data_IF_338038222159
#
_entry.id   IF_338038222159
#
_cell.length_a   1.000
_cell.length_b   1.000
_cell.length_c   1.000
_cell.angle_alpha   90.00
_cell.angle_beta   90.00
_cell.angle_gamma   90.00
#
_symmetry.space_group_name_H-M   'P 1'
#
loop_
_entity.id
_entity.type
_entity.pdbx_description
1 polymer ?
#
# COMPACT_ATOMS: atom_id res chain seq x y z
N UNK A 1 26.32 -87.45 -42.11
CA UNK A 1 26.17 -86.38 -41.76
C UNK A 1 26.99 -85.46 -41.14
N UNK A 2 27.67 -84.76 -41.68
CA UNK A 2 28.61 -83.90 -41.25
C UNK A 2 27.98 -82.52 -41.23
N UNK A 3 27.85 -81.92 -39.74
CA UNK A 3 27.31 -80.94 -39.21
C UNK A 3 28.50 -79.39 -39.70
N UNK A 4 28.40 -79.10 -41.15
CA UNK A 4 29.40 -77.90 -40.83
C UNK A 4 28.62 -76.22 -40.98
N UNK A 5 28.86 -76.06 -39.20
CA UNK A 5 28.45 -75.07 -38.50
C UNK A 5 29.26 -73.45 -38.93
N UNK A 6 28.84 -73.11 -39.65
CA UNK A 6 29.32 -72.13 -39.93
C UNK A 6 28.54 -70.98 -38.31
N UNK A 7 29.73 -70.67 -37.38
CA UNK A 7 29.29 -69.25 -36.64
C UNK A 7 29.00 -68.00 -37.63
N UNK A 8 28.29 -67.51 -37.25
CA UNK A 8 27.63 -66.28 -37.73
C UNK A 8 27.84 -65.26 -36.17
N UNK A 9 28.88 -64.42 -36.09
CA UNK A 9 28.61 -63.52 -35.42
C UNK A 9 28.45 -62.23 -35.46
N UNK A 10 27.05 -62.45 -34.59
CA UNK A 10 26.06 -60.82 -34.87
C UNK A 10 27.14 -59.83 -34.09
N UNK A 11 27.44 -59.08 -34.62
CA UNK A 11 28.28 -57.90 -33.23
C UNK A 11 26.80 -56.76 -33.70
N UNK A 12 26.32 -56.99 -32.30
CA UNK A 12 25.57 -55.93 -32.17
C UNK A 12 25.77 -54.75 -30.96
N UNK A 13 25.75 -54.28 -31.79
CA UNK A 13 26.49 -52.74 -31.31
C UNK A 13 25.29 -51.57 -30.53
N UNK A 14 25.30 -51.73 -29.34
CA UNK A 14 24.16 -50.58 -28.58
C UNK A 14 25.08 -49.29 -28.07
N UNK A 15 24.43 -48.70 -28.85
CA UNK A 15 25.26 -47.30 -29.08
C UNK A 15 23.98 -46.86 -27.64
N UNK A 16 24.84 -46.04 -26.44
CA UNK A 16 24.49 -45.43 -25.66
C UNK A 16 23.24 -44.75 -25.97
N UNK A 17 22.01 -43.95 -25.26
CA UNK A 17 21.39 -42.81 -25.37
C UNK A 17 21.67 -41.48 -25.93
N UNK A 18 21.47 -41.29 -26.39
CA UNK A 18 21.66 -39.70 -26.70
C UNK A 18 22.16 -38.42 -25.40
N UNK A 19 20.99 -38.93 -24.00
CA UNK A 19 20.78 -38.56 -23.09
C UNK A 19 21.81 -38.87 -21.87
N UNK A 20 22.26 -39.39 -22.39
CA UNK A 20 23.93 -40.31 -21.25
C UNK A 20 25.37 -39.44 -21.64
N UNK A 21 25.43 -39.11 -23.02
CA UNK A 21 26.43 -38.60 -23.67
C UNK A 21 26.70 -37.60 -22.97
N UNK A 22 28.09 -37.20 -22.37
CA UNK A 22 28.83 -36.05 -21.38
C UNK A 22 28.58 -34.67 -22.26
N UNK A 23 27.87 -34.22 -23.60
CA UNK A 23 27.26 -32.86 -23.94
C UNK A 23 26.44 -33.47 -23.55
N UNK A 24 25.34 -34.29 -23.05
CA UNK A 24 23.97 -33.78 -22.62
C UNK A 24 23.72 -33.40 -21.47
N UNK A 25 24.93 -34.17 -20.39
CA UNK A 25 25.17 -33.32 -19.01
C UNK A 25 25.62 -32.03 -19.22
N UNK A 26 26.71 -31.30 -19.74
CA UNK A 26 27.48 -30.16 -19.76
C UNK A 26 25.38 -29.30 -20.45
N UNK A 27 24.67 -29.35 -20.74
CA UNK A 27 23.66 -28.89 -21.45
C UNK A 27 22.66 -28.88 -20.24
N UNK A 28 22.55 -29.87 -19.77
CA UNK A 28 21.64 -29.74 -18.28
C UNK A 28 22.50 -28.46 -17.53
N UNK A 29 23.19 -28.87 -17.09
CA UNK A 29 23.85 -28.05 -16.17
C UNK A 29 23.97 -26.25 -16.64
N UNK A 30 23.64 -25.91 -18.03
CA UNK A 30 23.69 -25.14 -18.30
C UNK A 30 22.34 -24.40 -17.82
N UNK A 31 21.60 -24.88 -18.15
CA UNK A 31 19.76 -25.02 -18.34
C UNK A 31 19.52 -24.89 -16.94
N UNK A 32 20.48 -25.52 -15.62
CA UNK A 32 20.12 -25.44 -14.22
C UNK A 32 20.29 -24.55 -13.68
N UNK A 33 21.70 -23.74 -14.14
CA UNK A 33 22.62 -22.30 -14.53
C UNK A 33 21.58 -21.38 -14.30
N UNK A 34 21.00 -21.48 -15.82
CA UNK A 34 19.96 -20.01 -16.10
C UNK A 34 18.80 -20.30 -15.27
N UNK A 35 18.32 -21.51 -14.70
CA UNK A 35 17.05 -21.87 -14.05
C UNK A 35 17.42 -20.77 -12.93
N UNK A 36 18.19 -20.98 -12.35
CA UNK A 36 18.89 -20.63 -10.75
C UNK A 36 19.05 -18.85 -10.78
N UNK A 37 20.04 -18.72 -12.02
CA UNK A 37 19.49 -17.20 -12.14
C UNK A 37 18.68 -16.35 -12.69
N UNK A 38 17.91 -16.70 -13.51
CA UNK A 38 16.27 -16.35 -13.85
C UNK A 38 15.70 -16.54 -12.28
N UNK A 39 15.19 -17.56 -11.59
CA UNK A 39 14.77 -17.32 -10.18
C UNK A 39 15.20 -16.52 -9.15
N UNK A 40 16.52 -15.96 -9.23
CA UNK A 40 17.40 -15.11 -8.10
C UNK A 40 16.76 -13.72 -9.06
N UNK A 41 16.94 -13.46 -10.16
CA UNK A 41 16.53 -11.83 -10.29
C UNK A 41 15.07 -11.77 -10.51
N UNK A 42 14.08 -12.78 -10.73
CA UNK A 42 12.98 -12.32 -10.33
C UNK A 42 12.61 -12.08 -8.91
N UNK A 43 13.38 -12.96 -8.09
CA UNK A 43 13.01 -12.93 -6.65
C UNK A 43 13.91 -11.65 -5.92
N UNK A 44 14.74 -10.87 -6.63
CA UNK A 44 15.30 -9.45 -6.44
C UNK A 44 14.30 -8.27 -7.12
N UNK A 45 13.89 -8.67 -8.00
CA UNK A 45 13.12 -7.90 -9.02
C UNK A 45 11.82 -7.89 -7.43
N UNK A 46 10.91 -8.79 -7.57
CA UNK A 46 10.14 -9.04 -6.66
C UNK A 46 9.83 -8.04 -5.56
N UNK A 47 11.30 -8.65 -4.99
CA UNK A 47 11.85 -8.18 -3.19
C UNK A 47 12.15 -6.36 -3.71
N UNK A 48 13.01 -5.66 -4.45
CA UNK A 48 12.74 -4.48 -4.35
C UNK A 48 11.57 -3.97 -4.70
N UNK A 49 10.16 -4.26 -5.77
CA UNK A 49 9.11 -3.60 -6.05
C UNK A 49 8.29 -3.21 -4.67
N UNK A 50 8.36 -4.70 -3.59
CA UNK A 50 8.11 -4.73 -2.42
C UNK A 50 9.05 -3.49 -1.44
N UNK A 51 9.81 -3.62 -1.47
CA UNK A 51 10.54 -2.19 -0.94
C UNK A 51 10.12 -0.88 -1.32
N UNK A 52 10.27 -0.57 -2.58
CA UNK A 52 10.61 0.47 -3.28
C UNK A 52 8.55 1.02 -2.41
N UNK A 53 7.24 0.40 -2.16
CA UNK A 53 6.17 0.26 -1.90
C UNK A 53 6.04 0.74 -0.70
N UNK A 54 7.29 0.17 0.63
CA UNK A 54 7.08 0.67 1.54
C UNK A 54 7.59 2.11 2.06
N UNK A 55 9.05 2.01 1.18
CA UNK A 55 9.36 3.06 1.58
C UNK A 55 8.75 4.40 1.15
N UNK A 56 7.83 4.50 -0.20
CA UNK A 56 6.58 5.31 -0.90
C UNK A 56 5.56 5.61 -0.02
N UNK A 57 5.20 4.66 0.87
CA UNK A 57 4.19 4.93 1.73
C UNK A 57 4.41 5.79 3.21
N UNK A 58 5.71 4.85 3.55
CA UNK A 58 6.26 5.75 4.89
C UNK A 58 6.41 7.14 4.50
N UNK A 59 6.82 7.67 3.43
CA UNK A 59 7.51 8.68 3.15
C UNK A 59 6.30 9.52 2.96
N UNK A 60 4.99 9.41 2.19
CA UNK A 60 3.32 9.71 2.16
C UNK A 60 2.86 9.72 3.63
N UNK A 61 3.32 8.72 4.46
CA UNK A 61 2.49 8.84 6.28
C UNK A 61 3.64 10.18 6.89
N UNK A 62 4.51 10.12 6.28
CA UNK A 62 5.37 11.69 7.32
C UNK A 62 5.12 12.64 6.26
N UNK A 63 4.37 12.79 5.17
CA UNK A 63 4.39 14.20 4.70
C UNK A 63 2.64 14.78 5.01
N UNK A 64 1.75 13.01 5.02
CA UNK A 64 0.68 13.57 5.74
C UNK A 64 0.43 14.17 7.42
N UNK A 65 1.67 13.55 8.11
CA UNK A 65 1.93 13.98 9.30
C UNK A 65 2.00 15.43 9.44
N UNK A 66 3.34 15.63 8.60
CA UNK A 66 3.42 16.64 8.31
C UNK A 66 2.88 17.86 8.07
N UNK A 67 1.74 17.53 7.32
CA UNK A 67 0.58 18.56 6.42
C UNK A 67 -0.60 18.82 7.71
N UNK A 68 -0.66 17.52 8.23
CA UNK A 68 -1.19 17.80 9.66
C UNK A 68 -0.92 18.83 10.69
N UNK A 69 0.40 18.65 11.02
CA UNK A 69 1.01 19.68 12.14
C UNK A 69 1.05 21.00 11.79
N UNK A 70 0.95 20.98 10.31
CA UNK A 70 1.27 22.62 9.61
C UNK A 70 0.01 23.25 9.83
N UNK A 71 -1.12 22.47 9.49
CA UNK A 71 -2.81 22.68 9.70
C UNK A 71 -2.90 22.98 10.90
N UNK A 72 -2.87 22.36 11.94
CA UNK A 72 -2.74 22.44 13.76
C UNK A 72 -2.23 23.66 13.98
N UNK A 73 -0.67 24.04 13.10
CA UNK A 73 -0.07 25.03 14.05
C UNK A 73 -0.99 26.39 13.23
N UNK A 74 -1.47 26.15 12.30
CA UNK A 74 -2.34 27.05 11.58
C UNK A 74 -3.36 27.85 12.18
N UNK A 75 -4.21 26.53 12.45
CA UNK A 75 -5.30 26.60 13.27
C UNK A 75 -5.11 27.90 15.00
N UNK A 76 -3.96 27.01 15.64
CA UNK A 76 -3.43 27.96 16.88
C UNK A 76 -2.54 29.20 16.35
N UNK A 77 -2.40 29.53 15.20
CA UNK A 77 -2.17 31.30 14.93
C UNK A 77 -3.32 32.17 14.90
N UNK A 78 -4.22 31.39 14.28
CA UNK A 78 -5.65 31.58 13.70
C UNK A 78 -6.26 31.98 14.77
N UNK A 79 -6.45 30.93 16.00
CA UNK A 79 -7.17 31.03 17.14
C UNK A 79 -6.41 32.43 18.27
N UNK A 80 -5.38 32.52 18.43
CA UNK A 80 -4.29 33.55 18.63
C UNK A 80 -4.23 34.95 18.31
N UNK A 81 -4.94 34.85 17.00
CA UNK A 81 -5.17 36.47 16.07
C UNK A 81 -6.59 36.88 16.20
N UNK A 82 -7.21 35.80 16.62
CA UNK A 82 -8.56 36.03 17.26
C UNK A 82 -8.94 36.32 18.36
N UNK A 83 -8.27 35.63 19.20
CA UNK A 83 -7.95 36.52 20.50
C UNK A 83 -7.31 37.73 20.92
N UNK A 84 -6.72 38.43 19.99
CA UNK A 84 -6.09 39.44 20.03
C UNK A 84 -6.95 40.66 19.32
N UNK A 85 -7.70 40.25 18.53
CA UNK A 85 -8.25 40.93 17.68
C UNK A 85 -10.09 40.85 18.33
N UNK A 86 -10.52 40.57 19.24
CA UNK A 86 -11.97 40.84 19.52
C UNK A 86 -12.51 42.06 19.51
N UNK A 87 -13.69 41.66 18.52
CA UNK A 87 -15.19 42.34 18.24
C UNK A 87 -15.02 42.23 17.02
N UNK A 88 -15.87 42.20 16.63
CA UNK A 88 -16.83 42.14 14.77
C UNK A 88 -16.86 40.92 13.78
N UNK A 89 -18.36 40.41 14.26
CA UNK A 89 -18.90 40.82 12.75
C UNK A 89 -18.54 39.32 11.45
N UNK A 90 -19.43 38.90 11.69
CA UNK A 90 -19.70 37.76 9.88
C UNK A 90 -19.74 38.56 8.74
N UNK A 91 -19.32 37.86 8.26
CA UNK A 91 -19.84 37.89 6.68
C UNK A 91 -18.91 36.92 5.81
N UNK A 92 -20.04 35.43 5.39
CA UNK A 92 -19.48 35.10 3.83
C UNK A 92 -19.43 35.81 2.98
N UNK A 93 -19.40 35.45 2.01
CA UNK A 93 -19.08 35.99 0.66
C UNK A 93 -17.63 36.03 -0.09
N UNK A 94 -17.49 34.98 -1.15
CA UNK A 94 -17.64 34.94 -2.29
C UNK A 94 -16.72 35.54 -3.06
N UNK A 95 -16.28 34.55 -3.87
CA UNK A 95 -15.76 35.21 -5.54
C UNK A 95 -14.56 35.90 -5.37
N UNK A 96 -14.13 35.31 -6.74
CA UNK A 96 -12.73 35.61 -7.87
C UNK A 96 -11.69 36.10 -7.74
N UNK A 97 -10.91 35.28 -8.46
CA UNK A 97 -9.90 35.77 -9.65
C UNK A 97 -8.46 36.27 -9.29
N UNK A 98 -7.66 35.10 -9.35
CA UNK A 98 -5.99 35.54 -9.04
C UNK A 98 -5.50 36.50 -9.77
N UNK A 99 -4.54 37.12 -9.42
CA UNK A 99 -3.03 35.64 -10.05
C UNK A 99 -2.16 35.63 -8.60
N UNK A 100 -0.72 34.56 -8.72
CA UNK A 100 0.53 34.62 -8.22
C UNK A 100 0.72 34.60 -6.69
N UNK A 101 1.25 33.31 -6.52
CA UNK A 101 2.09 32.95 -5.73
C UNK A 101 2.01 33.64 -4.16
N UNK A 102 1.99 32.53 -3.47
CA UNK A 102 2.41 31.00 -2.94
C UNK A 102 1.38 30.51 -1.93
N UNK A 103 -0.41 30.74 -2.44
CA UNK A 103 -1.22 30.59 -1.71
C UNK A 103 -1.44 28.73 -1.31
N UNK A 104 -0.72 27.94 -2.57
CA UNK A 104 -1.45 26.30 -2.89
C UNK A 104 -1.42 25.44 -1.85
N UNK A 105 -0.08 25.95 -0.74
CA UNK A 105 0.48 24.91 0.22
C UNK A 105 -0.64 25.45 1.08
N UNK A 106 -1.38 25.84 1.49
CA UNK A 106 -2.58 26.35 2.50
C UNK A 106 -3.55 25.41 1.88
N UNK A 107 -4.25 25.62 0.49
CA UNK A 107 -5.06 25.08 0.29
C UNK A 107 -5.42 23.98 0.01
N UNK A 108 -4.18 23.03 -0.35
CA UNK A 108 -4.00 21.61 -0.03
C UNK A 108 -3.81 20.95 1.10
N UNK A 109 -3.18 21.31 2.16
CA UNK A 109 -3.31 21.23 3.28
C UNK A 109 -4.91 21.07 3.80
N UNK A 110 -5.52 22.38 3.53
CA UNK A 110 -6.97 22.17 4.53
C UNK A 110 -7.68 21.09 3.65
N UNK A 111 -7.49 20.73 2.31
CA UNK A 111 -8.19 20.19 2.02
C UNK A 111 -8.02 18.60 2.04
N UNK A 112 -6.69 18.29 2.67
CA UNK A 112 -6.33 16.79 2.75
C UNK A 112 -6.91 16.26 4.32
N UNK A 113 -6.92 17.82 5.15
CA UNK A 113 -7.17 17.79 6.76
C UNK A 113 -8.53 17.41 6.63
N UNK A 114 -9.90 18.18 5.75
CA UNK A 114 -11.20 17.70 5.50
C UNK A 114 -11.52 16.40 4.84
N UNK A 115 -10.79 16.15 3.71
CA UNK A 115 -10.86 14.57 3.47
C UNK A 115 -10.56 13.57 4.64
N UNK A 116 -9.00 13.57 5.38
CA UNK A 116 -8.98 12.48 6.42
C UNK A 116 -10.25 12.70 7.22
N UNK A 117 -10.97 13.76 8.03
CA UNK A 117 -11.88 13.97 8.93
C UNK A 117 -13.09 13.45 8.32
N UNK A 118 -13.25 13.58 7.12
CA UNK A 118 -14.87 13.12 6.75
C UNK A 118 -14.49 11.71 6.45
N UNK A 119 -12.95 11.14 5.85
CA UNK A 119 -13.20 9.32 6.27
C UNK A 119 -13.12 9.14 7.77
N UNK A 120 -12.55 9.90 8.37
CA UNK A 120 -12.54 8.85 10.30
C UNK A 120 -14.18 9.40 10.43
N UNK A 121 -14.93 10.70 10.34
CA UNK A 121 -16.68 10.44 10.91
C UNK A 121 -16.79 9.55 10.24
N UNK A 122 -16.65 9.14 8.85
CA UNK A 122 -17.50 7.82 8.81
C UNK A 122 -17.27 6.58 8.45
N UNK A 123 -15.71 6.28 9.22
CA UNK A 123 -15.23 5.48 9.21
C UNK A 123 -15.80 3.98 9.64
N UNK A 124 -16.61 3.78 10.47
CA UNK A 124 -17.59 2.87 11.00
C UNK A 124 -18.70 2.68 9.89
N UNK A 125 -19.19 3.15 9.26
CA UNK A 125 -19.73 2.68 7.76
C UNK A 125 -19.19 2.26 6.69
N UNK A 126 -19.62 0.57 7.31
CA UNK A 126 -18.65 -0.53 6.19
C UNK A 126 -19.60 0.11 4.66
N UNK A 127 -18.42 -0.14 3.69
CA UNK A 127 -19.05 0.42 2.46
C UNK A 127 -18.74 2.14 2.29
N UNK A 128 -18.06 2.58 3.03
CA UNK A 128 -18.12 4.12 2.72
C UNK A 128 -17.51 4.38 1.92
N UNK A 129 -17.64 4.92 0.70
CA UNK A 129 -16.94 4.49 -0.93
C UNK A 129 -16.45 6.01 -1.71
N UNK A 130 -16.12 5.98 -2.33
CA UNK A 130 -15.50 7.14 -2.89
C UNK A 130 -16.36 8.45 -3.57
N UNK A 131 -17.30 8.11 -3.97
CA UNK A 131 -18.94 8.51 -4.13
C UNK A 131 -19.02 8.82 -3.42
N UNK A 132 -18.97 8.82 -2.01
CA UNK A 132 -19.46 9.44 -0.94
C UNK A 132 -18.61 10.61 0.00
N UNK A 133 -17.22 9.87 -0.26
CA UNK A 133 -16.49 11.26 0.15
C UNK A 133 -16.15 12.24 -1.03
N UNK A 134 -16.73 12.43 -2.37
CA UNK A 134 -16.85 13.25 -3.10
C UNK A 134 -18.02 13.89 -2.83
N UNK A 135 -19.07 12.67 -2.80
CA UNK A 135 -19.85 14.81 -2.12
C UNK A 135 -19.70 14.82 -0.87
N UNK A 136 -19.44 14.09 0.01
CA UNK A 136 -19.18 15.16 1.64
C UNK A 136 -18.54 15.97 1.46
N UNK A 137 -17.03 16.10 0.83
CA UNK A 137 -16.27 17.03 -0.37
C UNK A 137 -16.57 17.95 -0.89
N UNK A 138 -18.18 17.82 -0.98
CA UNK A 138 -18.75 18.74 -2.21
C UNK A 138 -17.79 18.66 -3.80
N UNK A 139 -17.67 18.00 -3.90
CA UNK A 139 -16.95 17.30 -5.86
C UNK A 139 -16.97 16.37 -6.23
N UNK A 140 -16.80 16.86 -7.36
CA UNK A 140 -17.00 15.86 -8.49
C UNK A 140 -15.76 14.13 -8.36
N UNK A 141 -16.27 13.27 -8.66
CA UNK A 141 -15.30 12.22 -8.59
C UNK A 141 -13.91 12.35 -9.09
N UNK A 142 -14.29 12.72 -10.53
CA UNK A 142 -13.09 12.77 -11.18
C UNK A 142 -12.14 14.27 -11.05
N UNK A 143 -12.91 15.14 -9.89
CA UNK A 143 -11.81 15.89 -9.89
C UNK A 143 -11.15 15.62 -8.08
N UNK A 144 -11.88 15.08 -7.07
CA UNK A 144 -11.32 14.18 -6.03
C UNK A 144 -10.23 13.41 -6.41
N UNK A 145 -10.16 12.33 -7.75
CA UNK A 145 -8.85 11.42 -8.02
C UNK A 145 -7.83 12.12 -8.74
N UNK A 146 -8.46 13.66 -9.45
CA UNK A 146 -7.25 14.04 -10.01
C UNK A 146 -6.72 14.82 -8.96
N UNK A 147 -7.32 15.51 -7.95
CA UNK A 147 -6.37 16.23 -6.93
C UNK A 147 -5.85 15.35 -5.61
N UNK A 148 -5.86 13.60 -5.35
CA UNK A 148 -5.12 12.90 -4.55
C UNK A 148 -4.35 12.62 -5.49
N UNK A 149 -4.69 12.08 -6.22
CA UNK A 149 -3.53 11.45 -7.31
C UNK A 149 -2.32 12.42 -7.32
N UNK A 150 -2.54 13.66 -7.60
CA UNK A 150 -1.76 15.08 -7.78
C UNK A 150 -0.86 15.51 -6.21
N UNK A 151 -1.54 15.11 -5.45
CA UNK A 151 -1.10 15.49 -3.71
C UNK A 151 -0.42 14.06 -3.24
N UNK A 152 -0.62 13.40 -3.83
CA UNK A 152 -0.65 11.83 -2.47
C UNK A 152 0.14 10.55 -3.72
N UNK A 153 0.35 11.25 -4.77
CA UNK A 153 0.14 9.57 -5.69
C UNK A 153 -0.33 8.62 -5.99
N UNK A 154 -2.25 8.34 -5.20
CA UNK A 154 -2.61 7.53 -4.70
C UNK A 154 -4.15 7.82 -5.31
N UNK A 155 -4.76 6.42 -5.55
CA UNK A 155 -6.09 6.49 -5.72
C UNK A 155 -7.06 7.29 -4.69
N UNK A 156 -8.29 7.12 -4.63
CA UNK A 156 -9.10 8.01 -3.27
C UNK A 156 -9.29 6.22 -2.65
N UNK A 157 -9.76 4.99 -3.52
CA UNK A 157 -9.59 4.01 -2.78
C UNK A 157 -8.68 3.76 -1.84
N UNK A 158 -7.53 3.65 -2.44
CA UNK A 158 -5.88 3.49 -1.60
C UNK A 158 -6.01 5.12 -0.36
N UNK A 159 -6.89 5.78 -0.55
CA UNK A 159 -6.68 7.09 0.64
C UNK A 159 -7.54 6.15 1.80
N UNK A 160 -8.26 6.36 1.04
CA UNK A 160 -9.58 6.01 2.27
C UNK A 160 -9.17 4.72 3.27
N UNK A 161 -8.74 3.34 2.34
CA UNK A 161 -7.84 2.03 2.78
C UNK A 161 -6.96 2.46 3.95
N UNK A 162 -6.10 4.02 3.16
CA UNK A 162 -4.99 3.52 4.14
C UNK A 162 -5.07 4.52 5.81
N UNK A 163 -6.46 5.14 5.61
CA UNK A 163 -6.77 6.07 6.85
C UNK A 163 -7.22 4.96 7.46
N UNK A 164 -8.20 3.92 7.07
CA UNK A 164 -8.85 2.82 7.78
C UNK A 164 -7.64 1.98 9.00
N UNK A 165 -6.66 1.49 7.72
CA UNK A 165 -5.16 0.82 8.50
C UNK A 165 -4.30 1.51 9.17
N UNK A 166 -4.47 2.82 9.11
CA UNK A 166 -3.74 3.61 10.04
C UNK A 166 -4.53 3.74 11.28
N UNK A 167 -5.69 3.66 11.17
CA UNK A 167 -6.85 3.79 12.47
C UNK A 167 -7.00 2.34 13.12
N UNK A 168 -6.90 1.34 12.39
CA UNK A 168 -7.16 -0.17 13.29
C UNK A 168 -4.99 -0.12 13.45
N UNK A 169 -3.93 0.01 13.67
CA UNK A 169 -3.08 0.08 13.84
C UNK A 169 -2.86 1.20 15.25
N UNK A 170 -3.82 1.68 15.51
CA UNK A 170 -3.86 2.54 16.53
C UNK A 170 -4.40 1.75 17.42
N UNK A 171 -6.02 1.05 17.38
CA UNK A 171 -6.56 0.16 18.22
C UNK A 171 -6.44 -0.98 18.28
N UNK A 172 -5.17 -1.60 17.61
CA UNK A 172 -4.47 -2.25 17.84
C UNK A 172 -3.19 -2.34 18.92
N UNK A 173 -2.82 -1.05 19.35
CA UNK A 173 -2.22 -0.90 20.36
C UNK A 173 -2.33 -0.22 21.72
N UNK A 174 -3.57 0.17 21.53
CA UNK A 174 -4.46 1.17 22.12
C UNK A 174 -5.08 0.17 23.43
N UNK A 175 -5.79 -0.62 22.44
CA UNK A 175 -7.05 -1.69 23.41
C UNK A 175 -6.81 -2.95 23.08
N UNK A 176 -7.52 -3.85 23.67
CA UNK A 176 -7.48 -5.59 23.82
C UNK A 176 -8.72 -5.83 23.11
N UNK A 177 -8.96 -5.35 22.12
CA UNK A 177 -10.27 -5.52 20.56
C UNK A 177 -9.25 -6.66 19.91
N UNK A 178 -10.49 -7.39 19.63
CA UNK A 178 -10.14 -8.61 18.94
C UNK A 178 -10.31 -7.90 17.22
N UNK A 179 -9.60 -8.89 16.63
CA UNK A 179 -9.02 -8.26 15.07
C UNK A 179 -10.36 -8.26 14.53
N UNK A 180 -11.98 -8.94 14.72
CA UNK A 180 -12.95 -8.77 14.47
C UNK A 180 -13.88 -7.42 14.56
N UNK A 181 -13.59 -7.29 15.70
CA UNK A 181 -14.73 -5.95 16.01
C UNK A 181 -13.35 -4.37 15.68
N UNK A 182 -11.93 -4.96 15.40
CA UNK A 182 -11.16 -3.77 14.86
C UNK A 182 -11.99 -3.56 13.53
N UNK A 183 -11.80 -4.72 12.64
CA UNK A 183 -12.75 -4.95 11.28
C UNK A 183 -13.81 -3.90 11.01
N UNK A 184 -14.41 -3.99 12.03
CA UNK A 184 -16.01 -3.59 12.59
C UNK A 184 -15.22 -2.14 12.92
N UNK A 185 -15.11 -1.77 13.87
CA UNK A 185 -15.03 -0.26 13.48
C UNK A 185 -14.25 0.43 12.78
N UNK A 186 -13.18 -0.06 12.02
CA UNK A 186 -12.66 0.69 10.93
C UNK A 186 -13.21 0.46 9.27
N UNK A 187 -14.48 -0.05 9.43
CA UNK A 187 -14.97 0.20 8.41
C UNK A 187 -14.81 -1.09 7.15
N UNK A 188 -14.29 -2.52 8.01
CA UNK A 188 -13.95 -2.99 6.83
C UNK A 188 -14.42 -4.51 6.85
N UNK A 189 -14.95 -4.90 5.71
CA UNK A 189 -15.88 -5.77 5.78
C UNK A 189 -15.68 -7.10 6.18
N UNK A 190 -14.38 -7.36 6.51
CA UNK A 190 -14.04 -8.55 7.40
C UNK A 190 -12.61 -8.42 8.28
N UNK A 191 -12.26 -9.51 9.07
CA UNK A 191 -11.41 -9.50 9.55
C UNK A 191 -9.82 -10.35 8.76
N UNK A 192 -10.43 -11.02 7.83
CA UNK A 192 -9.77 -11.37 6.99
C UNK A 192 -9.45 -10.39 5.49
N UNK A 193 -10.23 -9.57 5.37
CA UNK A 193 -9.91 -8.51 4.02
C UNK A 193 -8.98 -7.46 4.81
N UNK A 194 -8.82 -7.10 6.37
CA UNK A 194 -7.95 -6.36 6.86
C UNK A 194 -6.96 -6.86 7.37
N UNK A 195 -6.75 -8.16 7.31
CA UNK A 195 -5.70 -8.60 7.85
C UNK A 195 -4.73 -8.84 6.58
N UNK A 196 -5.17 -8.96 5.45
CA UNK A 196 -4.53 -8.88 4.06
C UNK A 196 -4.09 -8.10 4.18
N UNK A 197 -4.92 -6.54 3.67
CA UNK A 197 -4.49 -5.52 3.80
C UNK A 197 -3.25 -4.85 4.51
N UNK A 198 -3.54 -5.13 6.15
CA UNK A 198 -2.46 -4.49 7.00
C UNK A 198 -1.47 -5.19 6.90
N UNK A 199 -1.45 -6.53 6.33
CA UNK A 199 -0.13 -7.31 6.12
C UNK A 199 0.76 -6.51 4.91
N UNK A 200 0.00 -6.21 3.59
CA UNK A 200 0.26 -5.14 2.79
C UNK A 200 1.00 -4.40 2.91
N UNK A 201 0.45 -3.64 3.92
CA UNK A 201 0.93 -2.13 4.48
C UNK A 201 1.83 -2.46 5.47
N UNK A 202 1.60 -3.17 6.61
CA UNK A 202 2.91 -2.99 7.35
C UNK A 202 4.11 -3.82 7.31
N UNK A 203 3.54 -5.02 7.01
CA UNK A 203 4.45 -6.25 6.41
C UNK A 203 4.56 -7.46 7.29
N UNK A 204 3.40 -7.23 8.24
CA UNK A 204 3.14 -8.19 9.24
C UNK A 204 1.59 -8.37 9.59
N UNK A 205 1.13 -9.27 10.33
CA UNK A 205 -0.10 -9.92 10.55
C UNK A 205 -0.65 -8.74 11.99
N UNK A 206 -1.60 -8.54 11.79
CA UNK A 206 -2.11 -7.47 13.07
C UNK A 206 -2.14 -7.85 13.95
N UNK A 207 -2.00 -9.45 14.67
CA UNK A 207 -1.87 -10.02 15.77
C UNK A 207 -0.33 -9.83 16.16
N UNK A 208 0.64 -9.96 15.16
CA UNK A 208 1.97 -9.83 15.33
C UNK A 208 2.37 -7.69 15.74
N UNK A 209 2.35 -7.42 15.37
CA UNK A 209 2.01 -5.59 15.03
C UNK A 209 1.36 -5.36 16.65
N UNK A 210 -0.02 -6.05 17.57
CA UNK A 210 0.11 -5.73 18.62
C UNK A 210 1.35 -6.46 19.78
N UNK A 211 1.39 -7.42 19.18
CA UNK A 211 2.39 -8.37 20.06
C UNK A 211 3.87 -7.69 20.23
N UNK A 212 3.88 -6.96 18.82
CA UNK A 212 5.58 -6.36 19.09
C UNK A 212 5.47 -4.59 19.81
N UNK A 213 4.18 -3.71 19.87
CA UNK A 213 3.99 -2.73 20.14
C UNK A 213 4.01 -2.99 21.59
N UNK A 214 3.07 -3.98 22.17
CA UNK A 214 3.01 -4.13 23.77
C UNK A 214 4.62 -4.79 24.41
N UNK A 215 5.25 -5.31 23.77
CA UNK A 215 6.29 -5.28 24.27
C UNK A 215 7.86 -4.37 24.04
N UNK A 216 7.34 -2.64 23.84
CA UNK A 216 7.91 -2.06 23.62
C UNK A 216 7.94 -0.50 24.54
N UNK A 217 6.92 -1.55 25.10
CA UNK A 217 6.60 -0.21 26.13
C UNK A 217 6.72 -0.55 27.86
#
# INVERSE_FOLDING_TARGET
>A
LQWNGKRTVIKLTIHAPWWKTTTAYTIYLLILLFITVGSIRLYICWTRKKIERRHKEEILLLRIRNLIEQCNNYEAEQKARLEKNGTATSTCFENDKQPDHPKTTNTESAFLARAIEQVEKNMHVIGYSVEQLSRDLCMERTGLYRKLVNLLDQSPSLFIRNIRLQRAAQLLTENELSIAEIAERTGFSSSSYLSKCFQEMYGCRPSEYARKTKKST
#
